data_IF_751059303221
#
_entry.id   IF_751059303221
#
_cell.length_a   1.000
_cell.length_b   1.000
_cell.length_c   1.000
_cell.angle_alpha   90.00
_cell.angle_beta   90.00
_cell.angle_gamma   90.00
#
_symmetry.space_group_name_H-M   'P 1'
#
loop_
_entity.id
_entity.type
_entity.pdbx_description
1 polymer ?
#
# COMPACT_ATOMS: atom_id res chain seq x y z
N UNK A 1 -25.78 -25.24 -23.07
CA UNK A 1 -25.46 -24.29 -23.97
C UNK A 1 -25.67 -23.37 -22.41
N UNK A 2 -24.91 -22.87 -21.67
CA UNK A 2 -24.98 -21.77 -20.59
C UNK A 2 -24.39 -20.68 -21.17
N UNK A 3 -25.23 -19.35 -21.27
CA UNK A 3 -24.94 -18.01 -21.46
C UNK A 3 -24.77 -17.70 -19.88
N UNK A 4 -23.17 -17.45 -20.22
CA UNK A 4 -22.71 -16.29 -18.84
C UNK A 4 -23.02 -15.34 -18.80
N UNK A 5 -23.96 -14.49 -18.34
CA UNK A 5 -24.19 -13.03 -19.06
C UNK A 5 -22.59 -11.86 -18.20
N UNK A 6 -22.17 -11.65 -19.62
CA UNK A 6 -21.06 -10.61 -19.79
C UNK A 6 -21.12 -9.23 -18.86
N UNK A 7 -21.02 -9.22 -17.75
CA UNK A 7 -21.24 -7.55 -17.17
C UNK A 7 -20.24 -6.77 -17.60
N UNK A 8 -20.46 -5.55 -17.94
CA UNK A 8 -19.62 -4.64 -18.48
C UNK A 8 -18.34 -4.54 -17.99
N UNK A 9 -16.95 -4.73 -18.14
CA UNK A 9 -15.65 -4.58 -17.89
C UNK A 9 -15.82 -3.15 -16.56
N UNK A 10 -16.04 -4.10 -15.15
CA UNK A 10 -16.07 -2.97 -14.22
C UNK A 10 -15.33 -1.37 -14.13
N UNK A 11 -13.88 -1.73 -13.88
CA UNK A 11 -12.89 -1.44 -13.36
C UNK A 11 -11.66 -1.80 -14.45
N UNK A 12 -10.41 -0.70 -14.85
CA UNK A 12 -9.45 -1.09 -15.47
C UNK A 12 -8.77 -1.76 -14.29
N UNK A 13 -7.33 -2.92 -14.77
CA UNK A 13 -6.26 -3.50 -14.18
C UNK A 13 -5.77 -1.89 -12.70
N UNK A 14 -5.37 -1.40 -14.05
CA UNK A 14 -4.64 0.18 -12.85
C UNK A 14 -5.43 0.52 -11.88
N UNK A 15 -6.73 0.64 -12.24
CA UNK A 15 -8.06 0.94 -11.12
C UNK A 15 -8.14 0.45 -9.95
N UNK A 16 -7.98 -1.11 -10.21
CA UNK A 16 -8.07 -2.13 -9.09
C UNK A 16 -6.75 -2.31 -8.41
N UNK A 17 -6.02 -1.64 -9.06
CA UNK A 17 -4.03 -2.17 -8.57
C UNK A 17 -4.16 -1.04 -7.40
N UNK A 18 -5.03 0.51 -8.23
CA UNK A 18 -4.03 1.45 -7.28
C UNK A 18 -5.20 1.56 -5.97
N UNK A 19 -6.41 1.38 -6.41
CA UNK A 19 -7.47 0.63 -5.20
C UNK A 19 -7.07 0.11 -3.82
N UNK A 20 -6.57 -1.03 -4.58
CA UNK A 20 -5.99 -2.15 -3.43
C UNK A 20 -4.67 -1.62 -3.14
N UNK A 21 -3.86 -0.92 -3.46
CA UNK A 21 -2.76 -0.07 -2.57
C UNK A 21 -3.27 1.08 -1.40
N UNK A 22 -4.22 1.88 -1.85
CA UNK A 22 -5.20 2.86 -0.92
C UNK A 22 -5.96 2.20 -0.04
N UNK A 23 -6.41 1.25 -0.19
CA UNK A 23 -7.05 0.22 0.65
C UNK A 23 -6.33 -0.35 1.71
N UNK A 24 -5.02 -0.93 1.00
CA UNK A 24 -4.08 -1.22 2.64
C UNK A 24 -3.65 -0.04 2.81
N UNK A 25 -3.49 0.95 2.73
CA UNK A 25 -2.78 2.64 3.79
C UNK A 25 -4.11 2.62 4.52
N UNK A 26 -5.45 2.62 4.20
CA UNK A 26 -6.58 3.13 5.01
C UNK A 26 -6.78 2.98 6.32
N UNK A 27 -5.79 1.85 7.09
CA UNK A 27 -5.55 1.64 8.88
C UNK A 27 -5.22 2.31 9.17
N UNK A 28 -5.33 2.56 10.37
CA UNK A 28 -4.24 3.62 11.46
C UNK A 28 -2.86 3.03 11.75
N UNK A 29 -3.08 1.67 11.69
CA UNK A 29 -1.62 0.77 12.24
C UNK A 29 -0.81 0.78 11.22
N UNK A 30 -1.56 0.38 9.80
CA UNK A 30 -0.73 0.57 8.97
C UNK A 30 -0.31 1.57 8.53
N UNK A 31 -0.81 2.58 8.93
CA UNK A 31 -0.10 4.17 8.38
C UNK A 31 1.22 4.13 9.29
N UNK A 32 0.74 3.68 10.86
CA UNK A 32 1.80 3.97 11.67
C UNK A 32 3.25 3.04 11.08
N UNK A 33 2.87 1.76 11.31
CA UNK A 33 3.92 0.96 10.57
C UNK A 33 4.59 1.63 9.36
N UNK A 34 4.36 2.40 8.01
CA UNK A 34 4.62 3.07 6.93
C UNK A 34 6.06 3.51 7.81
N UNK A 35 4.88 5.06 8.24
CA UNK A 35 5.45 5.46 9.12
C UNK A 35 6.89 5.63 10.04
N UNK A 36 7.15 4.09 10.50
CA UNK A 36 7.80 3.61 10.96
C UNK A 36 9.03 3.49 10.30
N UNK A 37 8.78 2.72 9.38
CA UNK A 37 9.75 1.76 8.23
C UNK A 37 10.66 3.00 7.69
N UNK A 38 9.66 4.45 7.39
CA UNK A 38 10.14 5.11 6.52
C UNK A 38 11.29 5.98 7.62
N UNK A 39 11.37 5.93 9.14
CA UNK A 39 12.01 6.73 10.46
C UNK A 39 13.37 6.11 10.45
N UNK A 40 14.04 5.02 10.04
CA UNK A 40 14.93 3.94 9.82
C UNK A 40 15.55 3.84 8.76
N UNK A 41 17.32 4.22 8.84
CA UNK A 41 17.97 3.81 7.54
C UNK A 41 17.69 2.59 7.04
N UNK A 42 17.26 1.38 7.65
CA UNK A 42 17.61 0.27 7.57
C UNK A 42 16.55 -0.46 7.29
N UNK A 43 16.49 -1.93 6.45
CA UNK A 43 15.54 -2.45 6.74
C UNK A 43 15.11 -2.81 8.12
N UNK A 44 13.87 -3.53 8.93
CA UNK A 44 13.83 -3.48 10.24
C UNK A 44 13.86 -5.65 10.03
N UNK A 45 14.48 -6.33 11.15
CA UNK A 45 14.82 -7.63 10.81
C UNK A 45 14.32 -7.83 12.24
N UNK A 46 13.00 -8.62 12.33
CA UNK A 46 12.46 -9.11 13.88
C UNK A 46 11.64 -8.54 13.97
N UNK A 47 10.90 -8.49 15.19
CA UNK A 47 9.93 -7.85 15.97
C UNK A 47 9.43 -6.67 15.58
N UNK A 48 8.79 -6.14 14.80
CA UNK A 48 8.05 -4.76 14.55
C UNK A 48 7.06 -4.47 15.79
N UNK A 49 6.88 -5.35 16.17
CA UNK A 49 5.45 -5.41 17.47
C UNK A 49 5.86 -4.73 18.67
N UNK A 50 6.98 -4.39 18.73
CA UNK A 50 6.95 -3.63 20.12
C UNK A 50 6.86 -2.25 19.78
N UNK A 51 6.89 -1.47 18.52
CA UNK A 51 6.70 -0.20 17.69
C UNK A 51 4.91 -0.01 18.04
N UNK A 52 4.05 -1.21 18.14
CA UNK A 52 2.53 -0.65 17.95
C UNK A 52 2.48 -1.44 19.24
N UNK A 53 1.60 -0.69 19.78
CA UNK A 53 0.45 -1.22 21.44
C UNK A 53 -0.41 -2.13 20.71
N UNK A 54 -0.25 -3.22 19.95
CA UNK A 54 -0.51 -4.45 19.36
C UNK A 54 -0.15 -5.63 19.80
N UNK A 55 -1.02 -6.51 19.40
CA UNK A 55 -0.58 -8.06 20.02
C UNK A 55 -0.02 -8.19 18.60
N UNK A 56 0.96 -9.49 18.71
CA UNK A 56 1.81 -9.75 17.30
C UNK A 56 1.50 -10.45 16.49
N UNK A 57 -0.04 -11.20 16.70
CA UNK A 57 -0.66 -12.01 16.22
C UNK A 57 -1.27 -10.67 14.80
N UNK A 58 -1.41 -9.85 15.44
CA UNK A 58 -2.39 -8.32 15.04
C UNK A 58 -1.46 -7.49 14.07
N UNK A 59 -0.06 -7.28 14.53
CA UNK A 59 0.81 -6.81 13.84
C UNK A 59 1.57 -7.78 12.43
N UNK A 60 1.39 -9.23 12.63
CA UNK A 60 1.90 -10.09 11.45
C UNK A 60 0.63 -9.89 10.40
N UNK A 61 -0.70 -9.95 10.44
CA UNK A 61 -1.90 -9.71 9.84
C UNK A 61 -2.01 -8.25 8.92
N UNK A 62 -1.43 -7.09 10.35
CA UNK A 62 -1.06 -5.81 9.02
C UNK A 62 0.07 -5.75 8.24
N UNK A 63 1.23 -6.23 8.03
CA UNK A 63 2.84 -6.72 7.66
C UNK A 63 2.15 -7.57 6.56
N UNK A 64 1.37 -8.44 6.46
CA UNK A 64 0.79 -9.44 5.38
C UNK A 64 -0.26 -8.37 4.11
N UNK A 65 -1.08 -7.59 5.27
CA UNK A 65 -1.91 -6.79 3.90
C UNK A 65 -1.07 -5.30 3.32
N UNK A 66 0.26 -5.20 3.92
CA UNK A 66 1.05 -4.08 3.49
C UNK A 66 1.64 -4.65 2.28
N UNK A 67 2.45 -5.81 2.27
CA UNK A 67 3.01 -6.79 1.67
C UNK A 67 2.49 -7.41 0.36
N UNK A 68 1.23 -7.93 0.68
CA UNK A 68 -0.10 -7.87 -0.37
C UNK A 68 -0.56 -6.96 -1.24
N UNK A 69 0.13 -5.83 -0.72
CA UNK A 69 -0.36 -4.48 -1.58
C UNK A 69 1.34 -3.74 -2.04
N UNK A 70 2.14 -4.40 -1.94
CA UNK A 70 3.80 -4.41 -2.17
C UNK A 70 4.05 -2.82 -2.04
N UNK A 71 3.57 -2.60 -0.39
CA UNK A 71 3.91 -1.15 0.29
C UNK A 71 4.96 -1.50 0.83
N UNK A 72 5.61 -2.86 1.43
CA UNK A 72 6.73 -2.99 1.77
C UNK A 72 7.13 -4.49 1.22
N UNK A 73 8.22 -4.41 1.48
CA UNK A 73 8.87 -5.78 0.89
C UNK A 73 9.44 -6.78 2.53
N UNK A 74 9.24 -8.29 2.04
CA UNK A 74 9.70 -8.75 3.41
C UNK A 74 10.95 -9.98 3.04
N UNK A 75 12.49 -9.87 3.52
CA UNK A 75 13.12 -10.81 2.95
C UNK A 75 13.54 -11.66 4.15
N UNK A 76 13.56 -12.86 4.00
CA UNK A 76 14.12 -13.81 4.77
C UNK A 76 16.22 -13.49 5.61
N UNK A 77 16.28 -13.54 6.49
CA UNK A 77 17.27 -13.04 6.67
C UNK A 77 17.89 -13.84 7.99
N UNK A 78 18.65 -14.74 7.68
CA UNK A 78 18.60 -15.87 8.68
C UNK A 78 17.60 -16.87 9.21
N UNK A 79 17.11 -16.53 10.41
CA UNK A 79 16.06 -17.21 10.94
C UNK A 79 14.39 -16.13 10.70
N UNK A 80 14.86 -14.46 10.84
CA UNK A 80 14.16 -13.47 10.78
C UNK A 80 13.63 -13.27 9.72
N UNK A 81 12.46 -12.63 9.40
CA UNK A 81 11.89 -11.92 8.33
C UNK A 81 12.08 -10.25 8.64
N UNK A 82 13.09 -9.44 7.31
CA UNK A 82 13.49 -8.47 7.23
C UNK A 82 12.27 -7.43 6.63
N UNK A 83 11.85 -6.28 7.19
CA UNK A 83 10.93 -5.68 6.49
C UNK A 83 11.21 -4.12 5.85
N UNK A 84 11.06 -3.81 4.37
CA UNK A 84 11.24 -1.93 4.26
C UNK A 84 10.31 -1.93 3.38
N UNK A 85 10.35 -0.12 3.21
CA UNK A 85 9.64 0.05 2.27
C UNK A 85 9.37 0.01 0.60
N UNK A 86 8.35 -0.68 -0.30
CA UNK A 86 8.96 -0.84 -1.60
C UNK A 86 8.32 0.51 -2.39
N UNK A 87 9.76 1.37 -2.55
CA UNK A 87 9.67 2.02 -3.29
C UNK A 87 9.09 2.41 -4.77
N UNK A 88 8.75 1.25 -5.30
CA UNK A 88 8.71 1.22 -6.64
C UNK A 88 6.75 1.40 -6.12
N UNK A 89 6.18 1.33 -5.10
CA UNK A 89 4.51 1.23 -4.62
C UNK A 89 4.46 2.47 -4.74
N UNK A 90 5.49 2.70 -3.56
CA UNK A 90 5.23 4.60 -3.64
C UNK A 90 5.41 5.45 -5.17
N UNK A 91 6.41 5.09 -5.49
CA UNK A 91 6.39 5.72 -6.59
C UNK A 91 4.90 5.72 -7.82
N UNK A 92 4.64 4.36 -7.65
CA UNK A 92 3.48 4.78 -8.74
C UNK A 92 2.02 5.46 -8.05
N UNK A 93 2.01 5.76 -6.59
CA UNK A 93 0.87 6.47 -5.95
C UNK A 93 1.38 7.68 -5.79
N UNK A 94 2.09 8.23 -6.02
CA UNK A 94 3.07 9.78 -6.36
C UNK A 94 2.79 10.26 -7.63
N UNK A 95 2.59 9.37 -8.19
CA UNK A 95 2.67 9.62 -10.21
C UNK A 95 1.13 9.52 -10.14
N UNK A 96 -0.01 8.56 -9.55
CA UNK A 96 -1.31 8.97 -9.53
C UNK A 96 -1.83 10.03 -8.77
N UNK A 97 -1.16 10.84 -7.74
CA UNK A 97 -2.04 11.75 -7.43
C UNK A 97 -1.18 13.24 -7.91
N UNK A 98 0.11 12.97 -8.52
CA UNK A 98 0.93 14.03 -9.31
C UNK A 98 -0.32 14.46 -11.01
N UNK A 99 -0.79 13.15 -11.30
CA UNK A 99 -1.70 13.15 -12.66
C UNK A 99 -3.03 13.68 -11.79
N UNK A 100 -3.66 13.52 -10.67
CA UNK A 100 -4.74 13.95 -10.46
C UNK A 100 -4.67 15.49 -10.23
N UNK A 101 -3.80 16.12 -9.75
CA UNK A 101 -3.18 17.12 -9.18
C UNK A 101 -3.53 18.28 -10.39
N UNK A 102 -2.12 17.61 -11.13
CA UNK A 102 -2.37 18.44 -12.94
C UNK A 102 -3.46 18.28 -13.45
N UNK A 103 -4.28 17.39 -13.87
CA UNK A 103 -5.56 17.52 -13.96
C UNK A 103 -6.76 18.51 -13.36
N UNK A 104 -6.60 18.77 -12.18
CA UNK A 104 -7.41 19.90 -11.51
C UNK A 104 -6.76 21.17 -11.68
N UNK A 105 -5.19 21.35 -11.59
CA UNK A 105 -4.77 22.24 -12.00
C UNK A 105 -5.57 23.40 -13.56
N UNK A 106 -5.27 22.18 -14.69
CA UNK A 106 -5.93 22.55 -15.82
C UNK A 106 -7.48 22.56 -15.61
N UNK A 107 -8.07 22.01 -14.60
CA UNK A 107 -9.42 22.30 -14.85
C UNK A 107 -9.58 23.87 -14.09
N UNK A 108 -9.30 24.31 -13.24
CA UNK A 108 -9.51 25.25 -13.09
C UNK A 108 -9.61 26.88 -13.56
N UNK A 109 -9.74 26.68 -15.20
CA UNK A 109 -9.84 27.99 -15.76
C UNK A 109 -11.97 28.02 -16.14
N UNK A 110 -12.57 26.99 -15.39
CA UNK A 110 -14.06 27.18 -15.79
C UNK A 110 -14.90 25.83 -15.31
N UNK A 111 -14.66 26.11 -13.74
CA UNK A 111 -15.25 24.56 -13.16
C UNK A 111 -15.83 25.72 -11.67
N UNK A 112 -17.43 25.67 -11.67
CA UNK A 112 -18.33 26.31 -10.91
C UNK A 112 -17.94 27.60 -10.26
#
# INVERSE_FOLDING_TARGET
MKIEQTKPKDFTDSQHEIAHIIKALGHPARVAIIEYLLSVDTCICGDIVDVLPLAQPTVSRHLKELKNAKLIKGTIEGNTICYCIDENTIEELQKYFTNISAKLTLKNKNCC
#
